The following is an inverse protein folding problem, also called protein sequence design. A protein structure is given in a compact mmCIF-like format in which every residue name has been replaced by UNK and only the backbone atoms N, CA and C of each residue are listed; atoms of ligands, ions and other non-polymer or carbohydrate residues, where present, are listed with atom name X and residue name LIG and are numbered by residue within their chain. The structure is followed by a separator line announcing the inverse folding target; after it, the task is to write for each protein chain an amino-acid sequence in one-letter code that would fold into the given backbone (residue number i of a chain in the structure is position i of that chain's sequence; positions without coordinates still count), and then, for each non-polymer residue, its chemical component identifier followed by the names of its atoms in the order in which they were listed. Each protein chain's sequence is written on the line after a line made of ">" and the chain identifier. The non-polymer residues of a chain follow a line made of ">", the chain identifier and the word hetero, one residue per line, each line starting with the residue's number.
data_IF_037806992732
#
_entry.id   IF_037806992732
#
_cell.length_a   1.000
_cell.length_b   1.000
_cell.length_c   1.000
_cell.angle_alpha   90.00
_cell.angle_beta   90.00
_cell.angle_gamma   90.00
#
_symmetry.space_group_name_H-M   'P 1'
#
loop_
_entity.id
_entity.type
_entity.pdbx_description
1 polymer ?
#
# COMPACT_ATOMS: atom_id res chain seq x y z
N UNK A 1 11.73 -15.07 -23.20
CA UNK A 1 11.06 -14.18 -22.44
C UNK A 1 12.31 -13.06 -21.96
N UNK A 2 12.12 -11.79 -23.05
CA UNK A 2 13.15 -10.79 -22.38
C UNK A 2 12.72 -9.88 -21.39
N UNK A 3 12.96 -10.77 -19.98
CA UNK A 3 12.67 -9.43 -19.04
C UNK A 3 12.48 -8.01 -19.29
N UNK A 4 11.93 -6.87 -19.54
CA UNK A 4 11.92 -5.59 -19.78
C UNK A 4 11.66 -5.71 -17.93
N UNK A 5 13.07 -4.93 -17.84
CA UNK A 5 13.38 -4.87 -16.42
C UNK A 5 12.70 -3.29 -15.83
N UNK A 6 12.11 -2.93 -14.97
CA UNK A 6 11.55 -1.96 -14.30
C UNK A 6 12.38 -0.90 -14.68
N UNK A 7 12.87 -0.71 -15.91
CA UNK A 7 13.93 0.75 -16.20
C UNK A 7 13.49 1.14 -17.09
N UNK A 8 12.50 0.89 -17.73
CA UNK A 8 11.86 1.73 -18.69
C UNK A 8 10.31 2.26 -18.10
N UNK A 9 10.76 2.33 -17.31
CA UNK A 9 9.24 3.60 -16.49
C UNK A 9 9.98 4.69 -15.97
N UNK A 10 10.94 4.99 -16.00
CA UNK A 10 11.74 6.07 -15.60
C UNK A 10 12.12 7.02 -16.77
N UNK A 11 11.80 6.53 -18.25
CA UNK A 11 12.12 7.25 -19.57
C UNK A 11 10.86 7.79 -19.64
N UNK A 12 9.75 7.33 -19.17
CA UNK A 12 8.25 8.29 -19.39
C UNK A 12 8.77 9.74 -19.56
N UNK A 13 9.25 10.53 -20.35
CA UNK A 13 9.11 11.85 -20.95
C UNK A 13 8.00 12.49 -20.04
N UNK A 14 7.78 13.23 -19.35
CA UNK A 14 6.71 13.59 -18.47
C UNK A 14 5.93 14.70 -19.27
N UNK A 15 5.60 14.84 -20.48
CA UNK A 15 4.94 15.51 -21.73
C UNK A 15 4.86 14.16 -22.48
N UNK A 16 2.92 14.82 -21.75
CA UNK A 16 1.65 13.33 -22.89
C UNK A 16 1.43 12.21 -23.16
N UNK A 17 2.61 11.41 -22.94
CA UNK A 17 2.81 10.21 -23.69
C UNK A 17 2.95 8.65 -22.46
N UNK A 18 2.61 9.30 -20.95
CA UNK A 18 2.28 8.07 -20.00
C UNK A 18 1.09 7.41 -20.59
N UNK A 19 1.26 7.00 -21.62
CA UNK A 19 0.36 5.76 -21.71
C UNK A 19 -0.14 5.12 -21.35
N UNK A 20 -1.77 5.18 -21.12
CA UNK A 20 -2.63 3.80 -20.58
C UNK A 20 -1.64 2.43 -20.20
N UNK A 21 -1.33 1.96 -21.34
CA UNK A 21 -0.47 0.62 -21.76
C UNK A 21 0.51 0.66 -20.82
N UNK A 22 1.58 1.97 -20.46
CA UNK A 22 2.51 1.50 -19.73
C UNK A 22 2.50 1.41 -18.27
N UNK A 23 1.21 1.78 -17.94
CA UNK A 23 0.61 1.29 -15.79
C UNK A 23 -0.57 0.52 -15.80
N UNK A 24 -0.52 -0.39 -17.14
CA UNK A 24 -1.63 -1.85 -17.39
C UNK A 24 -0.39 -3.02 -17.21
N UNK A 25 0.02 -3.14 -15.69
CA UNK A 25 1.14 -3.73 -15.49
C UNK A 25 0.63 -5.42 -15.46
N UNK A 26 -0.58 -5.78 -15.50
CA UNK A 26 -0.57 -7.01 -15.61
C UNK A 26 -1.32 -7.30 -17.01
N UNK A 27 -1.28 -6.63 -18.18
CA UNK A 27 -1.66 -7.50 -19.45
C UNK A 27 -0.94 -8.26 -19.68
N UNK A 28 -2.21 -9.86 -20.33
CA UNK A 28 -1.31 -10.76 -20.23
C UNK A 28 -0.36 -10.94 -22.04
N UNK A 29 -0.44 -9.42 -22.54
CA UNK A 29 0.70 -9.35 -23.90
C UNK A 29 1.62 -9.03 -23.50
N UNK A 30 1.69 -8.26 -22.29
CA UNK A 30 3.05 -7.43 -22.03
C UNK A 30 3.06 -7.16 -20.30
N UNK A 31 3.15 -8.32 -19.90
CA UNK A 31 3.25 -8.24 -17.89
C UNK A 31 4.65 -7.06 -17.72
N UNK A 32 4.66 -6.37 -16.44
CA UNK A 32 5.49 -5.56 -16.20
C UNK A 32 5.45 -5.66 -14.51
N UNK A 33 6.78 -5.12 -14.30
CA UNK A 33 6.66 -4.51 -12.67
C UNK A 33 7.27 -3.19 -12.91
N UNK A 34 5.89 -2.61 -11.77
CA UNK A 34 6.36 -1.45 -11.84
C UNK A 34 7.00 -0.98 -9.90
N UNK A 35 8.11 -0.74 -10.03
CA UNK A 35 8.53 -0.23 -8.54
C UNK A 35 8.26 1.53 -8.38
N UNK A 36 7.53 1.87 -7.30
CA UNK A 36 7.38 3.53 -7.26
C UNK A 36 7.88 3.54 -5.74
N UNK A 37 9.38 4.89 -5.70
CA UNK A 37 9.52 5.43 -4.58
C UNK A 37 9.20 6.56 -4.13
N UNK A 38 9.24 7.16 -2.78
CA UNK A 38 8.51 7.90 -2.45
C UNK A 38 9.69 8.97 -1.62
N UNK A 39 9.94 9.84 -1.71
CA UNK A 39 10.80 10.56 -1.04
C UNK A 39 10.34 11.62 -0.09
N UNK A 40 11.23 11.11 1.54
CA UNK A 40 10.23 11.95 2.94
C UNK A 40 10.46 13.22 2.58
N UNK A 41 11.38 13.67 2.43
CA UNK A 41 11.77 15.22 2.38
C UNK A 41 10.45 15.92 1.62
N UNK A 42 9.83 15.65 0.39
CA UNK A 42 9.06 16.28 -0.43
C UNK A 42 7.51 15.42 -0.57
N UNK A 43 7.47 14.75 0.29
CA UNK A 43 6.44 14.19 0.42
C UNK A 43 4.64 14.71 0.18
N UNK A 44 4.94 16.29 0.51
CA UNK A 44 3.92 16.62 0.26
C UNK A 44 3.55 17.49 -1.27
N UNK A 45 4.79 17.34 -2.41
CA UNK A 45 4.53 17.22 -3.71
C UNK A 45 4.58 16.27 -4.00
N UNK A 46 5.32 15.27 -3.78
CA UNK A 46 4.81 14.00 -4.49
C UNK A 46 3.96 13.04 -4.27
N UNK A 47 3.01 13.62 -3.16
CA UNK A 47 1.90 13.18 -2.64
C UNK A 47 0.89 12.90 -3.83
N UNK A 48 0.44 14.07 -4.09
CA UNK A 48 -0.81 14.43 -5.46
C UNK A 48 -0.04 13.67 -6.56
N UNK A 49 0.67 13.53 -7.45
CA UNK A 49 1.56 13.33 -8.73
C UNK A 49 1.50 11.56 -8.31
N UNK A 50 1.91 10.69 -7.28
CA UNK A 50 1.71 9.17 -6.67
C UNK A 50 0.28 9.22 -6.45
N UNK A 51 -0.75 9.79 -5.91
CA UNK A 51 -2.09 9.92 -5.57
C UNK A 51 -2.89 9.37 -7.11
N UNK A 52 -2.50 9.98 -7.94
CA UNK A 52 -2.68 10.17 -9.62
C UNK A 52 -2.40 8.73 -10.23
N UNK A 53 -1.36 8.33 -10.03
CA UNK A 53 -1.07 7.12 -10.25
C UNK A 53 -1.55 6.13 -10.29
N UNK A 54 -1.94 6.25 -8.69
CA UNK A 54 -2.20 4.84 -7.55
C UNK A 54 -3.44 4.75 -8.18
N UNK A 55 -4.56 5.94 -7.93
CA UNK A 55 -5.27 5.77 -8.78
C UNK A 55 -5.57 5.24 -10.67
N UNK A 56 -4.83 5.68 -11.21
CA UNK A 56 -5.06 4.83 -12.38
C UNK A 56 -4.85 3.60 -12.55
N UNK A 57 -3.58 3.01 -11.71
CA UNK A 57 -2.94 1.87 -11.68
C UNK A 57 -4.09 0.69 -10.73
N UNK A 58 -4.80 1.45 -10.19
CA UNK A 58 -5.90 0.44 -9.78
C UNK A 58 -6.94 0.10 -10.99
N UNK A 59 -7.39 0.79 -11.10
CA UNK A 59 -8.49 0.91 -12.16
C UNK A 59 -7.67 0.15 -13.64
N UNK A 60 -6.65 -0.04 -13.74
CA UNK A 60 -6.13 -0.76 -14.83
C UNK A 60 -5.94 -2.42 -14.36
N UNK A 61 -5.65 -2.72 -13.47
CA UNK A 61 -4.92 -3.78 -12.65
C UNK A 61 -6.15 -4.40 -12.01
N UNK A 62 -7.44 -3.70 -11.68
CA UNK A 62 -8.28 -4.45 -11.06
C UNK A 62 -9.78 -4.68 -11.99
N UNK A 63 -9.35 -5.17 -13.22
CA UNK A 63 -9.91 -5.74 -14.52
C UNK A 63 -10.36 -7.38 -14.71
N UNK A 64 -11.47 -8.03 -14.94
CA UNK A 64 -11.46 -9.41 -15.34
C UNK A 64 -10.58 -9.36 -17.10
N UNK A 65 -9.96 -10.86 -17.05
CA UNK A 65 -9.08 -11.12 -17.76
C UNK A 65 -7.71 -10.94 -18.27
N UNK A 66 -7.32 -10.04 -17.08
CA UNK A 66 -6.17 -9.82 -16.85
C UNK A 66 -4.97 -10.90 -16.17
N UNK A 67 -3.39 -10.76 -15.85
CA UNK A 67 -3.19 -11.92 -15.44
C UNK A 67 -2.99 -11.79 -13.89
N UNK A 68 -2.89 -12.25 -12.87
CA UNK A 68 -2.65 -12.62 -11.43
C UNK A 68 -1.64 -11.61 -11.35
N UNK A 69 -1.78 -10.74 -10.18
CA UNK A 69 -0.63 -9.48 -10.11
C UNK A 69 -1.04 -9.20 -8.54
N UNK A 70 0.35 -8.47 -8.07
CA UNK A 70 0.23 -7.96 -6.42
C UNK A 70 0.42 -6.67 -6.48
N UNK A 71 -0.40 -5.98 -5.76
CA UNK A 71 0.02 -4.54 -5.13
C UNK A 71 0.89 -4.78 -3.48
N UNK A 72 1.94 -4.19 -3.74
CA UNK A 72 2.67 -4.39 -2.41
C UNK A 72 2.77 -2.88 -1.97
N UNK A 73 2.25 -2.31 -0.34
CA UNK A 73 2.56 -0.82 -0.17
C UNK A 73 2.96 -1.14 1.29
N UNK A 74 4.28 -0.67 1.39
CA UNK A 74 4.86 -0.48 2.35
C UNK A 74 4.71 0.63 2.87
N UNK A 75 4.62 1.30 4.32
CA UNK A 75 4.16 2.52 4.55
C UNK A 75 2.95 2.74 4.50
N UNK A 76 1.98 2.58 4.29
CA UNK A 76 0.76 2.87 3.56
C UNK A 76 -0.25 3.94 4.05
N UNK A 77 0.40 4.56 5.51
CA UNK A 77 0.14 5.71 5.79
C UNK A 77 0.95 7.10 4.84
N UNK A 78 2.11 6.95 4.23
CA UNK A 78 2.74 8.00 3.90
C UNK A 78 2.26 8.13 2.13
N UNK A 79 0.93 7.70 1.55
CA UNK A 79 0.71 7.55 0.46
C UNK A 79 -1.11 7.49 0.25
N UNK A 80 -1.67 8.54 0.13
CA UNK A 80 -3.07 8.19 -0.05
C UNK A 80 -3.48 7.84 -1.79
N UNK A 81 -3.92 6.59 -1.16
CA UNK A 81 -4.17 5.69 -2.37
C UNK A 81 -5.78 5.86 -2.12
N UNK A 82 -6.68 6.50 -3.04
CA UNK A 82 -8.30 6.74 -2.97
C UNK A 82 -8.85 5.39 -3.93
N UNK A 83 -9.28 5.00 -2.95
CA UNK A 83 -10.16 3.71 -3.68
C UNK A 83 -10.28 2.13 -3.32
N UNK A 84 -9.15 2.19 -2.38
CA UNK A 84 -8.48 1.34 -1.80
C UNK A 84 -9.17 0.37 -1.41
N UNK A 85 -9.80 0.58 -0.43
CA UNK A 85 -11.05 0.18 0.21
C UNK A 85 -12.47 -0.96 -1.10
N UNK A 86 -12.40 -0.03 -2.46
CA UNK A 86 -13.06 -0.64 -3.39
C UNK A 86 -11.75 -1.75 -4.05
N UNK A 87 -10.80 -1.78 -4.21
CA UNK A 87 -9.65 -2.17 -4.83
C UNK A 87 -9.96 -4.00 -4.07
N UNK A 88 -9.38 -4.04 -2.56
CA UNK A 88 -9.58 -4.85 -1.36
C UNK A 88 -10.75 -5.25 -1.63
N UNK A 89 -11.66 -4.93 -2.00
CA UNK A 89 -12.82 -5.58 -1.71
C UNK A 89 -13.41 -6.22 -3.16
N UNK A 90 -12.54 -5.93 -4.29
CA UNK A 90 -12.96 -6.65 -5.25
C UNK A 90 -11.62 -7.64 -6.19
N UNK A 91 -10.46 -7.39 -5.75
CA UNK A 91 -9.25 -7.54 -6.10
C UNK A 91 -9.45 -9.47 -6.37
N UNK A 92 -9.75 -9.64 -5.41
CA UNK A 92 -9.84 -11.45 -5.39
C UNK A 92 -10.60 -11.91 -6.43
N UNK A 93 -12.02 -11.02 -7.07
CA UNK A 93 -12.28 -11.79 -8.65
C UNK A 93 -11.99 -11.19 -9.66
N UNK A 94 -10.48 -10.53 -9.67
CA UNK A 94 -9.76 -9.87 -10.77
C UNK A 94 -8.20 -10.67 -10.41
N UNK A 95 -8.22 -11.81 -9.15
CA UNK A 95 -6.94 -12.15 -9.20
C UNK A 95 -5.66 -11.15 -8.59
N UNK A 96 -5.89 -10.36 -7.90
CA UNK A 96 -5.00 -9.46 -7.40
C UNK A 96 -4.88 -9.51 -6.07
N UNK A 97 -3.37 -9.67 -5.56
CA UNK A 97 -3.22 -9.98 -4.53
C UNK A 97 -2.44 -8.36 -3.48
N UNK A 98 -3.12 -8.03 -2.56
CA UNK A 98 -3.16 -6.66 -1.81
C UNK A 98 -2.26 -7.24 -0.39
N UNK A 99 -0.64 -6.46 -0.31
CA UNK A 99 -0.26 -6.25 0.88
C UNK A 99 -0.21 -5.19 1.47
N UNK A 100 -0.52 -4.84 2.74
CA UNK A 100 -0.46 -3.34 2.90
C UNK A 100 0.37 -3.45 4.57
N UNK A 101 1.68 -2.31 4.52
CA UNK A 101 2.13 -2.64 5.22
C UNK A 101 1.96 -1.16 6.03
N UNK A 102 1.79 -1.19 7.47
CA UNK A 102 2.68 0.07 8.24
C UNK A 102 2.09 -0.03 9.70
N UNK A 103 2.85 0.83 10.50
CA UNK A 103 3.26 0.66 11.90
C UNK A 103 1.87 0.75 12.30
N UNK A 104 0.54 1.51 12.80
CA UNK A 104 -0.68 1.96 13.88
C UNK A 104 -1.51 2.52 12.89
N UNK A 105 -2.31 1.55 13.93
CA UNK A 105 -4.01 2.14 13.18
C UNK A 105 -4.33 3.82 13.51
N UNK A 106 -3.58 4.07 14.56
CA UNK A 106 -4.35 5.35 14.32
C UNK A 106 -3.62 6.57 13.39
N UNK A 107 -2.69 6.20 12.45
CA UNK A 107 -1.59 6.31 11.78
C UNK A 107 -2.76 6.27 10.33
N UNK A 108 -3.05 5.53 10.12
CA UNK A 108 -3.72 4.96 9.02
C UNK A 108 -5.73 5.84 9.14
N UNK A 109 -5.94 5.63 10.66
CA UNK A 109 -7.35 6.62 10.87
C UNK A 109 -6.80 7.77 10.45
N UNK A 110 -5.92 8.76 10.82
CA UNK A 110 -5.64 10.12 10.60
C UNK A 110 -5.64 10.43 9.08
N UNK A 111 -4.83 9.55 8.27
CA UNK A 111 -4.47 9.82 6.78
C UNK A 111 -5.83 9.50 5.97
N UNK A 112 -6.53 8.24 6.20
CA UNK A 112 -7.83 8.07 5.56
C UNK A 112 -9.34 8.07 5.71
N UNK A 113 -9.08 8.54 7.34
CA UNK A 113 -9.98 8.53 8.35
C UNK A 113 -10.83 7.78 8.17
N UNK A 114 -11.70 7.49 9.83
CA UNK A 114 -12.45 6.50 10.24
C UNK A 114 -13.27 5.75 9.34
N UNK A 115 -13.76 6.10 8.37
CA UNK A 115 -14.70 5.13 7.70
C UNK A 115 -13.62 4.29 6.75
N UNK A 116 -13.14 4.46 6.06
CA UNK A 116 -12.22 3.98 5.27
C UNK A 116 -11.14 3.02 6.18
N UNK A 117 -10.33 3.92 6.51
CA UNK A 117 -9.73 3.02 7.78
C UNK A 117 -10.30 1.99 8.39
N UNK A 118 -11.53 1.54 8.69
CA UNK A 118 -12.09 0.45 9.14
C UNK A 118 -12.32 -0.34 8.22
N UNK A 119 -12.91 0.25 6.84
CA UNK A 119 -13.26 -1.18 5.84
C UNK A 119 -12.12 -1.87 5.34
N UNK A 120 -10.98 -0.92 5.65
CA UNK A 120 -9.65 -1.65 4.90
C UNK A 120 -9.46 -2.68 6.23
N UNK A 121 -9.18 -2.30 7.31
CA UNK A 121 -9.22 -3.34 8.54
C UNK A 121 -10.03 -4.60 8.84
N UNK A 122 -11.60 -4.38 8.70
CA UNK A 122 -12.22 -5.20 8.48
C UNK A 122 -12.26 -6.23 7.36
N UNK A 123 -12.08 -5.69 6.03
CA UNK A 123 -12.17 -6.52 4.33
C UNK A 123 -10.82 -7.47 4.06
N UNK A 124 -9.60 -7.16 5.32
CA UNK A 124 -8.59 -7.88 5.02
C UNK A 124 -8.65 -9.27 5.75
N UNK A 125 -8.58 -10.20 5.58
CA UNK A 125 -8.23 -11.69 5.72
C UNK A 125 -7.32 -12.21 6.63
N UNK A 126 -6.03 -11.34 5.91
CA UNK A 126 -4.79 -11.87 6.46
C UNK A 126 -4.52 -11.02 7.34
N UNK A 127 -3.95 -11.45 8.55
CA UNK A 127 -3.14 -10.31 9.43
C UNK A 127 -1.97 -11.08 9.85
N UNK A 128 -0.57 -10.02 9.61
CA UNK A 128 0.37 -10.34 10.27
C UNK A 128 0.98 -9.22 11.49
N UNK A 129 1.11 -9.36 12.64
CA UNK A 129 1.81 -8.07 13.31
C UNK A 129 2.87 -8.86 14.21
N UNK A 130 4.18 -8.18 14.07
CA UNK A 130 5.04 -7.98 15.40
C UNK A 130 4.44 -6.91 16.62
N UNK A 131 5.25 -6.54 16.98
CA UNK A 131 5.20 -5.89 18.50
C UNK A 131 4.20 -4.83 18.13
N UNK A 132 3.45 -4.10 18.93
CA UNK A 132 2.59 -3.26 18.60
C UNK A 132 1.78 -2.82 19.87
N UNK A 133 1.40 -1.77 20.35
CA UNK A 133 1.05 -1.28 21.15
C UNK A 133 0.02 -0.21 21.58
N UNK A 134 -0.78 0.02 22.62
CA UNK A 134 -1.66 1.09 22.62
C UNK A 134 -3.20 0.61 21.77
N UNK A 135 -4.19 1.20 21.53
CA UNK A 135 -5.01 0.80 21.10
C UNK A 135 -4.98 -0.52 19.54
N UNK A 136 -4.08 -0.10 19.01
CA UNK A 136 -3.90 -1.49 17.96
C UNK A 136 -3.62 -2.70 18.80
N UNK A 137 -3.08 -2.51 19.24
CA UNK A 137 -2.76 -4.24 20.32
C UNK A 137 -4.46 -4.66 20.90
N UNK A 138 -5.13 -3.81 21.26
CA UNK A 138 -6.48 -4.12 21.89
C UNK A 138 -7.21 -4.41 20.34
N UNK A 139 -7.15 -3.76 19.38
CA UNK A 139 -8.26 -4.05 18.17
C UNK A 139 -7.65 -5.54 17.66
N UNK A 140 -6.33 -5.87 17.94
CA UNK A 140 -5.65 -6.98 17.33
C UNK A 140 -6.34 -8.04 18.56
N UNK A 141 -6.20 -8.41 19.58
CA UNK A 141 -6.43 -8.90 20.40
C UNK A 141 -8.09 -9.13 20.19
N UNK A 142 -9.04 -8.33 20.14
CA UNK A 142 -10.26 -8.91 19.84
C UNK A 142 -10.48 -9.15 18.45
N UNK A 143 -9.62 -8.97 17.00
CA UNK A 143 -9.73 -9.52 16.11
C UNK A 143 -9.46 -11.02 16.33
N UNK A 144 -8.57 -11.45 17.13
CA UNK A 144 -7.88 -13.06 17.16
C UNK A 144 -9.14 -13.50 17.61
N UNK A 145 -10.04 -12.90 18.60
CA UNK A 145 -11.35 -13.55 19.55
C UNK A 145 -10.74 -14.01 20.87
N UNK A 146 -12.17 -14.70 21.10
CA UNK A 146 -11.59 -15.30 22.83
C UNK A 146 -11.67 -16.73 23.27
N UNK A 147 -11.05 -17.15 23.99
CA UNK A 147 -11.19 -18.38 24.41
C UNK A 147 -11.89 -18.93 26.01
N UNK A 148 -12.50 -20.03 25.96
CA UNK A 148 -13.01 -20.23 27.49
C UNK A 148 -11.87 -21.28 27.90
N UNK A 149 -11.45 -20.03 29.10
CA UNK A 149 -10.57 -21.10 30.00
C UNK A 149 -10.82 -21.41 31.25
N UNK A 150 -10.57 -22.60 31.70
CA UNK A 150 -11.05 -22.81 32.95
C UNK A 150 -9.97 -22.22 33.95
N UNK A 151 -10.37 -21.50 35.10
CA UNK A 151 -10.04 -21.16 35.98
C UNK A 151 -9.84 -22.03 37.37
N UNK A 152 -8.65 -22.26 38.00
CA UNK A 152 -8.72 -22.88 39.47
C UNK A 152 -8.30 -21.55 40.27
N UNK A 153 -9.26 -21.57 41.48
CA UNK A 153 -8.83 -20.76 42.42
C UNK A 153 -8.77 -21.55 43.53
N UNK A 154 -8.04 -21.47 44.29
CA UNK A 154 -7.40 -22.65 45.70
C UNK A 154 -7.20 -21.20 46.77
N UNK A 155 -8.17 -21.50 47.67
CA UNK A 155 -8.36 -20.97 49.17
C UNK A 155 -7.59 -22.02 50.04
N UNK A 156 -7.08 -21.39 50.90
CA UNK A 156 -5.89 -22.24 51.86
C UNK A 156 -6.26 -21.82 53.14
N UNK A 157 -6.84 -22.08 53.64
CA UNK A 157 -7.03 -21.62 55.03
C UNK A 157 -6.92 -22.68 56.33
N UNK A 158 -6.22 -22.12 57.49
CA UNK A 158 -5.20 -23.13 58.66
C UNK A 158 -6.08 -24.52 58.86
N UNK A 159 -7.73 -24.48 58.28
CA UNK A 159 -8.49 -25.79 58.70
C UNK A 159 -9.11 -26.78 57.10
N UNK A 160 -8.71 -25.82 56.09
CA UNK A 160 -9.64 -26.49 54.82
C UNK A 160 -9.03 -25.58 53.75
N UNK A 161 -8.75 -26.81 52.69
CA UNK A 161 -8.69 -26.66 51.17
C UNK A 161 -9.82 -26.47 50.84
N UNK A 162 -10.52 -25.24 50.20
CA UNK A 162 -11.23 -25.21 49.35
C UNK A 162 -10.48 -24.74 47.54
N UNK A 163 -11.12 -25.37 46.26
CA UNK A 163 -10.73 -25.58 45.10
C UNK A 163 -12.06 -24.88 44.70
N UNK A 164 -11.99 -23.92 43.93
CA UNK A 164 -13.65 -23.29 43.31
C UNK A 164 -12.42 -23.40 41.62
N UNK A 165 -13.63 -23.62 40.88
CA UNK A 165 -13.15 -24.18 39.90
C UNK A 165 -14.34 -22.98 38.92
N UNK A 166 -13.83 -22.01 38.19
CA UNK A 166 -14.73 -21.04 37.14
C UNK A 166 -14.28 -20.97 35.92
N UNK A 167 -15.19 -21.09 35.26
CA UNK A 167 -14.86 -20.72 33.59
C UNK A 167 -15.32 -19.23 32.77
N UNK A 168 -14.48 -18.69 32.22
CA UNK A 168 -14.16 -17.48 32.11
C UNK A 168 -13.66 -17.34 30.73
N UNK A 169 -14.29 -15.99 29.61
CA UNK A 169 -13.56 -15.87 28.57
C UNK A 169 -12.40 -15.02 28.84
N UNK A 170 -11.32 -15.59 28.19
CA UNK A 170 -10.61 -14.87 28.09
C UNK A 170 -10.22 -14.58 26.71
N UNK A 171 -9.23 -13.46 26.14
CA UNK A 171 -8.60 -13.60 24.93
C UNK A 171 -7.74 -14.16 24.53
N UNK A 172 -7.83 -14.94 23.35
CA UNK A 172 -6.84 -16.15 22.70
C UNK A 172 -5.70 -15.26 22.98
N UNK A 173 -5.42 -14.21 22.54
CA UNK A 173 -3.72 -13.45 22.64
C UNK A 173 -4.25 -12.24 23.39
N UNK A 174 -4.04 -12.43 24.21
CA UNK A 174 -3.90 -11.00 24.86
C UNK A 174 -2.93 -9.80 24.37
N UNK A 175 -3.76 -8.40 24.48
CA UNK A 175 -3.34 -7.06 24.12
C UNK A 175 -1.59 -6.79 24.73
N UNK A 176 -1.68 -7.01 26.02
CA UNK A 176 -0.41 -7.58 26.87
C UNK A 176 0.67 -7.95 26.66
N UNK A 177 0.01 -9.83 25.44
CA UNK A 177 1.26 -10.64 24.92
C UNK A 177 1.72 -10.32 23.64
N UNK A 178 1.11 -9.33 23.02
CA UNK A 178 1.08 -8.82 21.59
C UNK A 178 2.32 -7.32 21.81
N UNK A 179 1.79 -6.46 23.03
CA UNK A 179 2.55 -5.33 23.61
C UNK A 179 4.22 -5.98 23.60
N UNK A 180 4.29 -6.82 24.19
CA UNK A 180 5.94 -7.68 24.80
C UNK A 180 5.95 -8.77 23.80
N UNK A 181 6.02 -8.58 22.89
CA UNK A 181 6.62 -9.57 21.44
C UNK A 181 7.85 -8.90 21.35
N UNK A 182 8.98 -9.97 21.29
CA UNK A 182 10.20 -9.54 21.15
C UNK A 182 10.53 -9.68 19.43
N UNK A 183 11.86 -9.19 18.58
CA UNK A 183 11.86 -8.96 17.38
C UNK A 183 12.20 -10.35 16.86
N UNK A 184 11.99 -10.44 15.74
CA UNK A 184 11.27 -11.81 15.10
C UNK A 184 9.85 -12.92 15.34
N UNK A 185 9.50 -12.23 16.41
CA UNK A 185 8.13 -13.24 16.58
C UNK A 185 6.93 -12.13 16.19
N UNK A 186 6.04 -13.38 16.17
CA UNK A 186 4.49 -12.30 15.18
C UNK A 186 3.56 -12.99 15.80
N UNK A 187 2.19 -12.72 15.41
CA UNK A 187 1.01 -12.95 15.88
C UNK A 187 0.19 -12.64 14.53
N UNK A 188 -0.81 -13.76 14.01
CA UNK A 188 -1.92 -13.06 13.38
C UNK A 188 -2.28 -13.85 13.34
N UNK A 189 -3.57 -13.54 11.75
CA UNK A 189 -4.79 -14.82 11.26
C UNK A 189 -4.20 -14.71 10.29
N UNK A 190 -4.94 -15.63 9.55
CA UNK A 190 -4.72 -16.02 8.25
C UNK A 190 -6.35 -16.55 7.91
N UNK A 191 -6.68 -16.13 6.95
CA UNK A 191 -8.11 -16.60 6.35
C UNK A 191 -7.64 -17.81 5.18
N UNK A 192 -9.01 -18.74 5.14
CA UNK A 192 -9.21 -20.00 4.35
C UNK A 192 -8.71 -19.37 2.57
N UNK A 193 -8.05 -20.39 1.81
CA UNK A 193 -8.01 -20.11 0.46
C UNK A 193 -8.70 -21.21 -0.36
N UNK A 194 -8.60 -20.19 -1.70
CA UNK A 194 -9.89 -20.80 -2.15
C UNK A 194 -9.67 -22.30 -2.19
N UNK A 195 -8.31 -22.94 -2.23
CA UNK A 195 -8.12 -24.93 -2.88
C UNK A 195 -7.85 -25.21 -1.44
N UNK A 196 -7.72 -24.31 -0.29
CA UNK A 196 -7.19 -25.04 1.28
C UNK A 196 -8.16 -24.96 2.12
N UNK A 197 -8.08 -24.86 3.32
CA UNK A 197 -9.06 -25.29 4.36
C UNK A 197 -8.02 -24.95 5.54
N UNK A 198 -7.85 -23.93 5.81
CA UNK A 198 -7.23 -23.44 7.02
C UNK A 198 -7.23 -24.00 8.42
N UNK A 199 -7.27 -25.21 9.10
CA UNK A 199 -7.70 -25.64 10.34
C UNK A 199 -7.01 -24.56 11.57
N UNK A 200 -6.02 -23.87 11.51
CA UNK A 200 -5.30 -23.06 13.08
C UNK A 200 -5.06 -21.84 12.10
N UNK A 201 -6.42 -21.11 12.07
CA UNK A 201 -6.04 -19.11 11.66
C UNK A 201 -5.25 -18.56 12.26
N UNK A 202 -5.49 -18.54 13.76
CA UNK A 202 -4.50 -17.80 14.72
C UNK A 202 -3.44 -18.15 14.62
N UNK A 203 -2.28 -17.69 15.03
CA UNK A 203 -0.93 -17.84 15.34
C UNK A 203 0.24 -17.40 16.19
N UNK A 204 0.95 -17.74 16.83
CA UNK A 204 2.37 -17.03 17.48
C UNK A 204 3.64 -17.31 16.95
N UNK A 205 4.46 -17.50 16.22
CA UNK A 205 4.93 -17.81 15.44
C UNK A 205 6.69 -16.97 15.23
N UNK A 206 7.57 -17.47 15.46
CA UNK A 206 8.97 -17.11 15.11
C UNK A 206 9.26 -16.40 13.59
N UNK A 207 9.83 -15.66 12.89
CA UNK A 207 10.48 -15.86 11.57
C UNK A 207 11.43 -16.58 11.75
N UNK A 208 11.70 -17.16 11.06
CA UNK A 208 13.07 -17.81 10.91
C UNK A 208 13.93 -17.35 9.67
N UNK A 209 14.99 -16.19 10.02
CA UNK A 209 16.07 -15.68 9.09
C UNK A 209 17.05 -16.72 8.05
N UNK A 210 16.59 -17.15 7.14
CA UNK A 210 18.28 -17.07 6.42
C UNK A 210 19.43 -16.25 6.30
N UNK A 211 19.94 -15.95 6.96
CA UNK A 211 21.50 -14.73 6.66
C UNK A 211 22.44 -14.74 6.00
N UNK A 212 22.66 -15.94 5.86
CA UNK A 212 23.21 -16.12 4.84
C UNK A 212 22.78 -15.91 3.30
N UNK A 213 21.64 -16.35 3.25
CA UNK A 213 20.73 -16.30 2.09
C UNK A 213 20.84 -14.57 1.73
N UNK A 214 20.26 -14.30 2.68
CA UNK A 214 20.10 -12.79 2.39
C UNK A 214 21.27 -11.92 2.08
N UNK A 215 22.59 -11.97 2.32
CA UNK A 215 23.86 -11.71 2.58
C UNK A 215 24.16 -12.10 0.85
N UNK A 216 23.86 -13.33 1.18
CA UNK A 216 24.24 -13.24 -0.48
C UNK A 216 23.45 -12.71 -1.94
N UNK A 217 22.16 -13.26 -1.40
CA UNK A 217 20.85 -12.17 -2.02
C UNK A 217 21.46 -10.64 -2.70
N UNK A 218 21.66 -9.81 -1.31
CA UNK A 218 21.82 -8.12 -1.35
C UNK A 218 23.62 -7.96 -1.96
N UNK A 219 24.32 -8.69 -1.69
CA UNK A 219 25.43 -9.13 -2.91
C UNK A 219 25.72 -9.06 -4.04
N UNK A 220 24.42 -9.03 -4.53
CA UNK A 220 23.88 -9.61 -6.09
C UNK A 220 23.36 -8.15 -6.33
N UNK A 221 23.03 -6.96 -5.70
CA UNK A 221 22.17 -6.10 -5.99
C UNK A 221 23.30 -5.11 -6.89
N UNK A 222 22.69 -4.41 -7.39
CA UNK A 222 23.66 -3.46 -8.95
C UNK A 222 22.67 -2.17 -8.63
N UNK A 223 23.37 -1.21 -8.77
CA UNK A 223 22.78 0.02 -8.58
C UNK A 223 22.44 0.18 -9.77
N UNK A 224 21.07 0.95 -9.52
CA UNK A 224 19.80 1.42 -10.85
C UNK A 224 21.15 2.33 -11.54
N UNK A 225 21.11 2.14 -13.08
CA UNK A 225 21.54 2.63 -13.91
C UNK A 225 21.17 4.07 -14.55
N UNK A 226 21.79 5.11 -14.14
CA UNK A 226 21.16 6.52 -14.35
C UNK A 226 21.09 6.82 -15.70
N UNK A 227 19.56 6.49 -16.26
CA UNK A 227 18.88 6.33 -17.62
C UNK A 227 19.23 7.91 -18.11
N UNK A 228 19.00 9.13 -17.53
CA UNK A 228 19.18 10.49 -18.13
C UNK A 228 20.88 10.78 -17.61
N UNK A 229 21.27 11.50 -18.13
CA UNK A 229 22.67 12.05 -17.83
C UNK A 229 22.68 13.75 -18.38
N UNK A 230 22.04 14.44 -17.47
CA UNK A 230 22.23 15.84 -17.06
C UNK A 230 23.70 16.41 -17.35
N UNK A 231 24.55 15.49 -17.10
CA UNK A 231 25.65 16.41 -17.95
C UNK A 231 26.25 16.91 -19.20
N UNK A 232 26.58 18.29 -19.40
CA UNK A 232 26.75 18.47 -20.21
C UNK A 232 28.26 18.27 -21.18
N UNK A 233 28.37 18.47 -22.43
CA UNK A 233 29.60 18.24 -23.04
C UNK A 233 31.24 18.69 -22.28
N UNK A 234 30.92 19.77 -21.20
CA UNK A 234 31.85 20.06 -20.85
C UNK A 234 32.21 19.61 -19.29
N UNK A 235 31.08 18.70 -18.34
CA UNK A 235 30.91 17.63 -17.65
C UNK A 235 30.47 18.56 -16.72
N UNK A 236 29.73 19.73 -16.62
CA UNK A 236 28.83 19.96 -15.52
C UNK A 236 27.33 19.61 -15.47
N UNK A 237 27.10 19.68 -14.39
CA UNK A 237 25.22 19.00 -14.17
C UNK A 237 24.40 19.81 -14.21
N UNK A 238 23.68 19.91 -15.39
CA UNK A 238 22.77 20.60 -15.60
C UNK A 238 21.06 20.34 -15.50
N UNK A 239 21.63 19.19 -14.39
CA UNK A 239 19.58 18.09 -13.73
C UNK A 239 18.72 19.82 -13.26
N UNK A 240 19.46 20.47 -12.72
CA UNK A 240 18.32 21.80 -11.97
C UNK A 240 17.54 22.98 -13.62
N UNK A 241 18.67 22.72 -14.25
CA UNK A 241 18.18 23.71 -15.39
C UNK A 241 16.82 23.10 -16.51
N UNK A 242 17.35 21.62 -16.85
CA UNK A 242 16.18 20.85 -17.28
C UNK A 242 15.12 20.73 -16.22
N UNK A 243 15.29 20.41 -15.34
CA UNK A 243 14.00 20.03 -14.58
C UNK A 243 13.03 21.38 -14.73
N UNK A 244 13.64 22.99 -14.62
CA UNK A 244 13.33 23.90 -14.76
C UNK A 244 12.75 23.89 -15.68
N UNK A 245 13.37 24.15 -17.02
CA UNK A 245 12.89 24.29 -18.12
C UNK A 245 11.50 23.19 -18.58
N UNK A 246 11.35 21.88 -18.31
CA UNK A 246 10.49 21.15 -17.92
C UNK A 246 9.37 21.66 -17.61
N UNK A 247 9.74 22.19 -16.44
CA UNK A 247 8.41 22.69 -15.52
C UNK A 247 7.74 23.59 -16.10
N UNK A 248 8.30 24.94 -16.93
CA UNK A 248 7.98 26.30 -17.72
C UNK A 248 7.15 25.61 -18.86
N UNK A 249 7.89 24.59 -19.77
CA UNK A 249 7.43 23.76 -20.63
C UNK A 249 5.86 23.59 -20.14
N UNK A 250 5.42 22.64 -19.27
CA UNK A 250 4.44 21.88 -18.81
C UNK A 250 3.57 23.11 -18.50
N UNK A 251 4.07 24.16 -17.58
CA UNK A 251 3.13 24.90 -17.04
C UNK A 251 2.78 26.07 -18.69
N UNK A 252 3.42 25.93 -19.58
CA UNK A 252 2.90 26.78 -20.90
C UNK A 252 1.92 25.99 -21.80
N UNK A 253 1.90 24.69 -21.54
CA UNK A 253 1.52 23.75 -22.38
C UNK A 253 -0.14 23.68 -21.92
N UNK A 254 -0.18 23.35 -20.72
CA UNK A 254 -1.31 23.54 -19.61
C UNK A 254 -2.04 24.67 -19.81
N UNK A 255 -1.71 25.57 -20.04
CA UNK A 255 -2.25 27.32 -20.41
C UNK A 255 -2.73 27.40 -21.91
N UNK A 256 -1.69 26.61 -22.62
CA UNK A 256 -2.48 26.55 -23.81
C UNK A 256 -3.44 26.13 -24.29
N UNK A 257 -3.39 24.39 -23.53
CA UNK A 257 -4.79 23.52 -23.72
C UNK A 257 -6.29 24.36 -22.83
N UNK A 258 -6.28 24.99 -21.41
CA UNK A 258 -7.06 25.58 -21.50
C UNK A 258 -7.52 27.17 -22.05
N UNK A 259 -6.70 28.07 -23.06
CA UNK A 259 -6.90 28.75 -23.70
C UNK A 259 -7.50 28.18 -25.27
N UNK A 260 -6.84 27.04 -26.03
CA UNK A 260 -7.66 26.69 -26.96
C UNK A 260 -9.24 25.46 -26.18
N UNK A 261 -9.57 25.27 -25.07
CA UNK A 261 -10.62 24.63 -24.81
C UNK A 261 -11.44 26.25 -24.86
N UNK A 262 -11.75 27.12 -24.08
CA UNK A 262 -11.77 28.34 -23.77
C UNK A 262 -12.67 28.93 -25.22
N UNK A 263 -11.71 28.93 -26.40
CA UNK A 263 -11.73 29.03 -27.79
C UNK A 263 -12.58 28.24 -28.20
N UNK A 264 -12.51 27.08 -28.29
CA UNK A 264 -13.49 25.83 -28.96
C UNK A 264 -15.17 26.58 -27.86
N UNK A 265 -15.49 26.42 -26.71
CA UNK A 265 -16.40 26.97 -25.84
C UNK A 265 -17.27 27.95 -26.31
N UNK A 266 -16.21 29.03 -26.73
CA UNK A 266 -16.84 30.63 -27.26
C UNK A 266 -16.90 30.29 -28.52
N UNK A 267 -16.51 29.49 -29.70
CA UNK A 267 -16.80 29.18 -31.28
C UNK A 267 -18.18 28.13 -31.07
N UNK A 268 -18.35 27.60 -30.01
CA UNK A 268 -19.70 26.55 -29.74
C UNK A 268 -21.00 27.16 -29.62
N UNK A 269 -21.86 27.20 -30.81
CA UNK A 269 -23.09 28.10 -30.19
C UNK A 269 -24.00 27.35 -28.93
N UNK A 270 -23.59 25.90 -28.66
CA UNK A 270 -24.37 25.28 -27.61
C UNK A 270 -23.56 25.29 -26.03
N UNK A 271 -22.55 25.60 -26.10
CA UNK A 271 -21.70 25.90 -25.45
C UNK A 271 -21.43 27.29 -24.84
N UNK A 272 -21.09 28.49 -25.72
CA UNK A 272 -20.48 29.43 -25.41
C UNK A 272 -21.64 30.46 -24.38
N UNK A 273 -22.70 30.09 -23.82
CA UNK A 273 -23.31 30.89 -23.04
C UNK A 273 -22.59 29.91 -21.19
N UNK A 274 -21.81 29.21 -21.28
CA UNK A 274 -21.21 28.84 -20.50
C UNK A 274 -19.88 29.24 -19.62
N UNK A 275 -19.48 30.53 -20.50
CA UNK A 275 -18.33 31.19 -20.34
C UNK A 275 -19.45 32.94 -19.62
N UNK A 276 -18.87 33.10 -18.31
CA UNK A 276 -19.26 34.55 -18.05
C UNK A 276 -18.48 35.52 -18.47
N UNK A 277 -18.03 36.30 -19.32
CA UNK A 277 -17.22 37.62 -19.52
C UNK A 277 -17.61 38.15 -18.02
N UNK A 278 -16.07 38.26 -17.35
CA UNK A 278 -15.75 39.10 -16.35
C UNK A 278 -16.11 40.53 -16.32
N UNK A 279 -17.03 41.10 -15.74
CA UNK A 279 -17.06 42.72 -15.97
C UNK A 279 -15.98 43.43 -15.23
#
# INVERSE_FOLDING_TARGET
>A
FKQKTAYEIYQCDWSSDVCSSDLDINNPKEPKILVVGNNPDRQNIYSAALGLYNSRIVKLINKKGQLKSSVIIDELPTIYFRGLDNLIATARSNKVAVLLGFQDYSQLTRDYGDKESRVIQNTVGNVFSGQVVGETAKILSERFGKVLQKRQSMTINQREKSTSISTQMDSLIPASKISNLTQGMFVGAIADNFDERIEQKIFHCEIVVDNEKVKRETARYVKLPQIIDFTDKDGNDRMQEEIQANYDRIRQEVRQIVEDEITRIKNDPELCHLIKEEE
#
